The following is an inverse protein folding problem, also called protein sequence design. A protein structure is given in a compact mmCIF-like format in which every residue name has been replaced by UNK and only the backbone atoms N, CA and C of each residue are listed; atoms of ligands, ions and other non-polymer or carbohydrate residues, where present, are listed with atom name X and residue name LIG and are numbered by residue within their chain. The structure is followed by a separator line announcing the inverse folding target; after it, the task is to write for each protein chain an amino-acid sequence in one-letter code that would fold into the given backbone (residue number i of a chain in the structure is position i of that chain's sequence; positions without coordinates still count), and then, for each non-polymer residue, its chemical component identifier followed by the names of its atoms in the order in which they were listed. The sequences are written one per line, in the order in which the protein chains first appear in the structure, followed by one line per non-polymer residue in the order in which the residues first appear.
data_IF_884395083126
#
_entry.id   IF_884395083126
#
_cell.length_a   1.000
_cell.length_b   1.000
_cell.length_c   1.000
_cell.angle_alpha   90.00
_cell.angle_beta   90.00
_cell.angle_gamma   90.00
#
_symmetry.space_group_name_H-M   'P 1'
#
loop_
_entity.id
_entity.type
_entity.pdbx_description
1 polymer ?
#
# COMPACT_ATOMS: atom_id res chain seq x y z
N UNK A 1 -46.67 6.91 -27.51
CA UNK A 1 -46.24 5.56 -27.89
C UNK A 1 -44.95 5.71 -28.30
N UNK A 2 -44.11 5.45 -27.61
CA UNK A 2 -42.81 5.35 -27.62
C UNK A 2 -41.80 4.48 -27.11
N UNK A 3 -41.72 3.50 -27.18
CA UNK A 3 -40.47 2.32 -27.27
C UNK A 3 -39.36 2.57 -26.35
N UNK A 4 -39.48 2.21 -25.20
CA UNK A 4 -38.00 2.32 -24.17
C UNK A 4 -38.03 0.56 -24.15
N UNK A 5 -36.76 0.08 -25.56
CA UNK A 5 -36.27 -1.27 -25.32
C UNK A 5 -35.20 -1.20 -24.13
N UNK A 6 -35.47 -1.54 -22.84
CA UNK A 6 -34.22 -1.60 -22.54
C UNK A 6 -33.33 -2.82 -22.92
N UNK A 7 -31.99 -2.99 -23.05
CA UNK A 7 -31.53 -3.55 -23.38
C UNK A 7 -31.28 -4.99 -22.29
N UNK A 8 -31.76 -6.05 -22.11
CA UNK A 8 -32.22 -6.86 -21.05
C UNK A 8 -30.69 -8.10 -21.55
N UNK A 9 -29.55 -7.85 -20.45
CA UNK A 9 -28.95 -9.47 -21.87
C UNK A 9 -29.50 -10.61 -21.02
N UNK A 10 -29.45 -11.02 -22.22
CA UNK A 10 -30.51 -12.76 -21.85
C UNK A 10 -29.57 -12.97 -21.09
N UNK A 11 -29.83 -13.38 -19.83
CA UNK A 11 -29.42 -14.83 -18.96
C UNK A 11 -30.01 -15.73 -20.11
N UNK A 12 -28.95 -16.59 -20.50
CA UNK A 12 -29.05 -18.15 -20.82
C UNK A 12 -30.58 -18.80 -19.73
N UNK A 13 -31.42 -19.02 -19.87
CA UNK A 13 -31.91 -19.99 -18.87
C UNK A 13 -31.87 -21.03 -18.80
N UNK A 14 -31.25 -21.18 -17.80
CA UNK A 14 -31.10 -22.60 -16.85
C UNK A 14 -32.40 -23.16 -16.07
N UNK A 15 -33.66 -22.96 -16.72
CA UNK A 15 -34.37 -23.59 -15.48
C UNK A 15 -34.26 -24.53 -14.15
N UNK A 16 -33.27 -25.07 -14.34
CA UNK A 16 -32.69 -26.31 -13.47
C UNK A 16 -31.49 -25.55 -12.52
N UNK A 17 -30.69 -23.91 -13.05
CA UNK A 17 -29.78 -23.37 -11.96
C UNK A 17 -30.10 -23.47 -10.34
N UNK A 18 -29.18 -23.69 -9.58
CA UNK A 18 -29.27 -23.42 -8.07
C UNK A 18 -29.80 -22.19 -7.91
N UNK A 19 -30.48 -21.87 -6.91
CA UNK A 19 -31.05 -19.94 -6.19
C UNK A 19 -29.55 -19.75 -5.75
N UNK A 20 -29.34 -18.44 -6.32
CA UNK A 20 -27.78 -17.64 -5.53
C UNK A 20 -28.13 -17.04 -4.45
N UNK A 21 -27.19 -18.46 -3.51
CA UNK A 21 -26.79 -18.17 -1.74
C UNK A 21 -25.37 -18.01 -1.93
N UNK A 22 -25.50 -16.95 -1.61
CA UNK A 22 -24.06 -15.89 -1.33
C UNK A 22 -24.16 -15.78 0.38
N UNK A 23 -22.96 -16.00 0.77
CA UNK A 23 -22.50 -16.14 2.30
C UNK A 23 -22.68 -14.27 2.45
N UNK A 24 -23.52 -13.47 3.55
CA UNK A 24 -23.81 -12.09 3.40
C UNK A 24 -22.88 -11.84 4.08
N UNK A 25 -21.80 -11.99 4.43
CA UNK A 25 -20.21 -10.83 4.95
C UNK A 25 -19.73 -10.68 3.21
N UNK A 26 -19.94 -11.70 2.22
CA UNK A 26 -19.71 -11.12 0.63
C UNK A 26 -20.89 -10.81 0.18
N UNK A 27 -22.03 -10.69 0.05
CA UNK A 27 -22.99 -10.04 -0.78
C UNK A 27 -22.64 -8.67 -0.92
N UNK A 28 -22.78 -8.28 -1.64
CA UNK A 28 -22.89 -6.80 -2.40
C UNK A 28 -21.00 -6.44 -2.00
N UNK A 29 -20.45 -7.35 -1.97
CA UNK A 29 -18.65 -6.33 -1.80
C UNK A 29 -17.97 -6.18 -3.04
N UNK A 30 -17.96 -5.04 -3.39
CA UNK A 30 -17.61 -4.56 -4.83
C UNK A 30 -16.10 -5.30 -4.84
N UNK A 31 -15.64 -5.56 -6.37
CA UNK A 31 -13.97 -5.56 -6.43
C UNK A 31 -13.24 -4.25 -5.86
N UNK A 32 -12.31 -4.75 -5.51
CA UNK A 32 -10.64 -3.89 -5.35
C UNK A 32 -11.04 -2.90 -6.16
N UNK A 33 -10.91 -1.59 -5.33
CA UNK A 33 -10.87 -0.07 -6.20
C UNK A 33 -9.51 -0.41 -7.07
N UNK A 34 -8.46 -0.86 -6.69
CA UNK A 34 -7.46 -0.84 -7.02
C UNK A 34 -7.41 -1.80 -8.98
N UNK A 35 -8.45 -2.82 -8.92
CA UNK A 35 -8.25 -3.60 -9.59
C UNK A 35 -9.55 -2.86 -10.39
N UNK A 36 -10.61 -2.63 -10.22
CA UNK A 36 -11.90 -1.85 -10.66
C UNK A 36 -11.17 -0.93 -11.88
N UNK A 37 -10.37 -0.11 -11.02
CA UNK A 37 -9.97 1.57 -11.82
C UNK A 37 -9.05 1.26 -13.01
N UNK A 38 -8.22 -0.14 -12.85
CA UNK A 38 -7.53 -0.60 -13.82
C UNK A 38 -8.17 -1.37 -15.23
N UNK A 39 -9.00 -1.98 -14.63
CA UNK A 39 -9.91 -3.06 -15.64
C UNK A 39 -10.62 -1.53 -16.84
N UNK A 40 -11.43 -0.67 -15.95
CA UNK A 40 -11.96 0.46 -16.68
C UNK A 40 -11.07 1.18 -17.29
N UNK A 41 -9.77 1.76 -16.84
CA UNK A 41 -8.82 2.09 -18.13
C UNK A 41 -8.34 1.46 -19.26
N UNK A 42 -8.31 0.15 -18.99
CA UNK A 42 -7.79 -0.74 -20.13
C UNK A 42 -9.39 -0.83 -21.13
N UNK A 43 -10.82 -0.98 -20.56
CA UNK A 43 -11.68 -1.07 -21.74
C UNK A 43 -11.37 0.40 -22.51
N UNK A 44 -11.24 1.71 -21.76
CA UNK A 44 -11.12 2.84 -22.76
C UNK A 44 -10.14 3.00 -23.21
N UNK A 45 -8.90 2.21 -22.88
CA UNK A 45 -7.67 2.29 -23.85
C UNK A 45 -8.02 1.72 -24.99
N UNK A 46 -8.75 0.68 -25.09
CA UNK A 46 -8.89 -0.24 -26.10
C UNK A 46 -10.30 0.62 -27.30
N UNK A 47 -10.75 1.83 -26.27
CA UNK A 47 -11.84 2.56 -27.01
C UNK A 47 -11.07 3.50 -28.17
N UNK A 48 -9.55 4.07 -27.88
CA UNK A 48 -8.67 4.95 -27.91
C UNK A 48 -8.22 5.67 -27.37
N UNK A 49 -8.67 6.16 -26.18
CA UNK A 49 -8.16 7.37 -25.16
C UNK A 49 -6.81 6.62 -24.68
N UNK A 50 -5.87 7.79 -25.09
CA UNK A 50 -4.82 7.74 -24.34
C UNK A 50 -4.91 8.03 -22.66
N UNK A 51 -5.13 6.61 -21.85
CA UNK A 51 -4.74 6.33 -20.43
C UNK A 51 -3.45 6.70 -19.88
N UNK A 52 -3.74 7.76 -18.65
CA UNK A 52 -2.50 8.17 -17.67
C UNK A 52 -2.97 6.98 -16.36
N UNK A 53 -2.13 5.91 -16.32
CA UNK A 53 -2.66 5.12 -15.00
C UNK A 53 -2.25 5.50 -13.36
N UNK A 54 -2.41 6.49 -12.88
CA UNK A 54 -1.79 6.77 -11.59
C UNK A 54 -2.94 6.31 -10.68
N UNK A 55 -4.12 5.10 -10.73
CA UNK A 55 -4.35 4.09 -9.84
C UNK A 55 -4.18 3.15 -9.51
N UNK A 56 -3.14 2.63 -10.06
CA UNK A 56 -2.26 1.26 -9.20
C UNK A 56 -1.18 1.32 -8.95
N UNK A 57 -0.55 1.17 -7.60
CA UNK A 57 0.44 1.22 -6.99
C UNK A 57 1.43 0.31 -7.02
N UNK A 58 1.89 -0.02 -8.08
CA UNK A 58 3.19 -1.13 -8.60
C UNK A 58 3.90 -0.67 -8.72
N UNK A 59 4.95 -1.33 -7.89
CA UNK A 59 6.72 -0.68 -8.41
C UNK A 59 6.83 -0.38 -9.75
N UNK A 60 7.69 0.60 -10.52
CA UNK A 60 7.71 0.25 -11.81
C UNK A 60 9.07 -0.29 -12.43
N UNK A 61 9.58 -0.41 -11.61
CA UNK A 61 11.48 -0.61 -11.32
C UNK A 61 11.49 -2.21 -11.14
N UNK A 62 12.56 -2.63 -12.39
CA UNK A 62 12.73 -4.23 -12.25
C UNK A 62 12.97 -4.90 -10.47
N UNK A 63 12.94 -6.07 -10.50
CA UNK A 63 13.32 -6.87 -9.55
C UNK A 63 15.24 -6.95 -9.78
N UNK A 64 15.98 -6.74 -8.78
CA UNK A 64 17.43 -6.42 -8.80
C UNK A 64 18.08 -8.20 -9.39
N UNK A 65 18.69 -7.40 -10.56
CA UNK A 65 19.36 -8.88 -11.13
C UNK A 65 19.71 -9.83 -10.11
N UNK A 66 20.54 -9.85 -9.09
CA UNK A 66 21.39 -10.46 -8.19
C UNK A 66 20.22 -11.19 -7.88
N UNK A 67 19.03 -11.18 -7.43
CA UNK A 67 17.67 -11.87 -6.69
C UNK A 67 17.33 -12.80 -8.14
N UNK A 68 16.69 -12.00 -9.09
CA UNK A 68 16.32 -12.61 -10.28
C UNK A 68 17.48 -13.71 -10.57
N UNK A 69 18.66 -13.91 -10.16
CA UNK A 69 19.37 -14.55 -10.48
C UNK A 69 19.70 -15.90 -9.54
N UNK A 70 19.23 -15.49 -8.46
CA UNK A 70 18.87 -16.74 -7.38
C UNK A 70 17.62 -17.54 -7.48
N UNK A 71 16.71 -16.93 -8.16
CA UNK A 71 15.23 -17.30 -8.77
C UNK A 71 16.04 -18.21 -9.89
N UNK A 72 16.23 -18.25 -10.70
CA UNK A 72 17.01 -18.47 -11.75
C UNK A 72 17.78 -20.04 -11.62
N UNK A 73 18.28 -19.89 -10.31
CA UNK A 73 18.99 -21.14 -9.65
C UNK A 73 18.59 -22.16 -9.09
N UNK A 74 17.33 -21.53 -8.39
CA UNK A 74 16.25 -22.31 -7.23
C UNK A 74 15.27 -22.49 -8.46
N UNK A 75 15.24 -22.35 -9.59
CA UNK A 75 13.86 -22.35 -10.08
C UNK A 75 13.18 -24.02 -10.24
N UNK A 76 14.38 -24.80 -9.83
CA UNK A 76 13.77 -26.48 -9.83
C UNK A 76 13.35 -27.28 -8.48
N UNK A 77 13.47 -26.10 -7.90
CA UNK A 77 12.27 -26.43 -6.04
C UNK A 77 11.09 -26.38 -5.69
N UNK A 78 11.20 -27.46 -6.18
CA UNK A 78 9.53 -28.36 -5.89
C UNK A 78 8.55 -28.81 -4.97
N UNK A 79 8.71 -28.71 -3.17
CA UNK A 79 8.89 -29.65 -2.70
C UNK A 79 8.03 -28.61 -1.35
N UNK A 80 7.51 -29.11 -0.97
CA UNK A 80 6.35 -28.44 0.03
C UNK A 80 7.07 -27.85 1.05
N UNK A 81 7.36 -26.40 1.60
CA UNK A 81 8.17 -26.00 2.31
C UNK A 81 7.31 -26.20 4.36
N UNK A 82 8.52 -25.76 5.13
CA UNK A 82 7.17 -25.40 6.43
C UNK A 82 6.05 -24.65 6.34
N UNK A 83 5.16 -24.45 6.78
CA UNK A 83 4.11 -23.44 6.92
C UNK A 83 4.71 -22.10 7.35
N UNK A 84 5.53 -22.31 8.54
CA UNK A 84 5.95 -20.82 8.58
C UNK A 84 7.35 -20.12 7.69
N UNK A 85 7.09 -21.16 6.76
CA UNK A 85 8.77 -20.41 5.78
C UNK A 85 9.27 -21.20 6.42
N UNK A 86 10.70 -21.03 4.79
CA UNK A 86 11.91 -21.81 4.44
C UNK A 86 12.69 -21.35 5.66
N UNK A 87 13.54 -22.14 6.42
CA UNK A 87 14.24 -21.72 7.86
C UNK A 87 15.37 -20.67 7.35
N UNK A 88 16.04 -20.93 6.27
CA UNK A 88 17.06 -20.00 5.55
C UNK A 88 16.55 -18.75 5.50
N UNK A 89 15.26 -18.74 5.03
CA UNK A 89 14.86 -17.15 4.71
C UNK A 89 14.48 -16.50 6.22
N UNK A 90 14.10 -17.31 7.00
CA UNK A 90 13.58 -16.80 8.00
C UNK A 90 14.30 -15.84 8.99
N UNK A 91 15.68 -16.88 9.11
CA UNK A 91 16.85 -16.97 9.52
C UNK A 91 17.50 -15.33 8.72
N UNK A 92 17.68 -15.17 7.75
CA UNK A 92 18.13 -14.06 6.96
C UNK A 92 17.03 -12.55 7.28
N UNK A 93 16.21 -12.97 7.41
CA UNK A 93 14.89 -12.11 7.89
C UNK A 93 15.12 -11.53 9.01
N UNK A 94 15.05 -12.57 10.15
CA UNK A 94 15.62 -12.16 11.85
C UNK A 94 17.02 -11.81 12.04
N UNK A 95 18.01 -11.89 11.09
CA UNK A 95 19.49 -11.12 10.66
C UNK A 95 19.09 -9.46 10.20
N UNK A 96 18.33 -9.74 9.28
CA UNK A 96 18.14 -8.31 9.15
C UNK A 96 17.54 -7.46 10.04
N UNK A 97 16.39 -7.75 10.25
CA UNK A 97 15.76 -6.92 11.40
C UNK A 97 16.66 -6.63 12.63
N UNK A 98 17.50 -7.56 13.56
CA UNK A 98 18.45 -7.23 14.23
C UNK A 98 19.35 -6.04 13.83
N UNK A 99 19.93 -6.61 12.29
CA UNK A 99 21.13 -4.70 12.10
C UNK A 99 20.05 -3.40 12.04
N UNK A 100 19.36 -3.72 11.47
CA UNK A 100 18.22 -2.53 10.51
C UNK A 100 17.91 -2.13 11.62
N UNK A 101 17.06 -2.65 12.76
CA UNK A 101 16.36 -1.96 13.96
C UNK A 101 16.91 -2.06 15.29
N UNK A 102 17.77 -2.71 15.60
CA UNK A 102 18.18 -3.51 16.95
C UNK A 102 17.13 -4.49 17.93
N UNK A 103 16.34 -5.33 16.85
CA UNK A 103 15.26 -5.69 17.57
C UNK A 103 15.70 -7.18 17.78
N UNK A 104 15.59 -7.78 18.86
CA UNK A 104 15.88 -9.03 19.47
C UNK A 104 15.00 -10.03 18.68
N UNK A 105 14.69 -10.97 17.58
CA UNK A 105 14.46 -11.78 17.27
C UNK A 105 15.27 -13.02 16.79
N UNK A 106 14.38 -13.31 16.14
CA UNK A 106 15.18 -15.19 15.91
C UNK A 106 14.34 -15.45 14.66
N UNK A 107 14.37 -16.76 14.35
CA UNK A 107 13.82 -17.31 12.77
C UNK A 107 12.27 -18.31 13.14
N UNK A 108 12.68 -18.14 14.30
CA UNK A 108 11.02 -18.99 14.80
C UNK A 108 9.92 -17.57 15.07
N UNK A 109 10.56 -16.71 15.07
CA UNK A 109 9.37 -15.09 15.44
C UNK A 109 8.94 -14.85 14.22
N UNK A 110 9.41 -15.18 12.92
CA UNK A 110 8.94 -14.73 11.70
C UNK A 110 8.13 -15.97 10.75
N UNK A 111 7.01 -15.46 9.99
CA UNK A 111 6.16 -16.32 9.64
C UNK A 111 6.13 -15.41 8.00
N UNK A 112 6.33 -16.10 6.83
CA UNK A 112 6.61 -16.26 4.90
C UNK A 112 4.94 -16.18 5.14
N UNK A 113 4.40 -15.48 4.01
CA UNK A 113 3.10 -15.89 3.38
C UNK A 113 3.55 -15.34 1.57
N UNK A 114 2.24 -15.79 1.44
CA UNK A 114 1.96 -15.32 -0.19
C UNK A 114 1.59 -13.95 -0.13
N UNK A 115 2.68 -12.74 0.17
CA UNK A 115 2.27 -11.70 0.14
C UNK A 115 1.62 -11.03 1.67
N UNK A 116 2.07 -10.30 2.18
CA UNK A 116 1.51 -9.33 3.63
C UNK A 116 0.34 -9.26 3.36
N UNK A 117 -1.02 -9.06 2.61
CA UNK A 117 -2.06 -8.88 2.28
C UNK A 117 -2.76 -10.17 2.41
N UNK A 118 -2.29 -11.39 2.54
CA UNK A 118 -3.10 -12.31 2.48
C UNK A 118 -2.37 -12.66 4.59
N UNK A 119 -1.35 -12.41 5.02
CA UNK A 119 -0.66 -12.45 6.26
C UNK A 119 -1.64 -11.75 7.14
N UNK A 120 -2.15 -10.19 6.91
CA UNK A 120 -3.28 -9.60 7.07
C UNK A 120 -4.39 -10.01 7.49
N UNK A 121 -5.04 -10.90 6.28
CA UNK A 121 -6.20 -11.64 6.42
C UNK A 121 -6.32 -11.98 7.19
N UNK A 122 -5.49 -13.05 7.25
CA UNK A 122 -5.18 -14.32 8.40
C UNK A 122 -5.09 -13.62 9.78
N UNK A 123 -4.44 -12.63 9.91
CA UNK A 123 -4.39 -12.12 11.19
C UNK A 123 -5.79 -11.62 11.78
N UNK A 124 -6.56 -10.79 11.46
CA UNK A 124 -7.36 -10.42 11.30
C UNK A 124 -8.75 -11.29 11.58
N UNK A 125 -8.36 -12.28 10.96
CA UNK A 125 -9.39 -13.46 11.06
C UNK A 125 -9.06 -14.15 12.26
N UNK A 126 -7.67 -14.36 12.79
CA UNK A 126 -7.88 -15.20 14.13
C UNK A 126 -7.41 -14.56 15.30
N UNK A 127 -7.49 -13.07 15.20
CA UNK A 127 -7.55 -12.24 16.25
C UNK A 127 -8.81 -11.81 16.86
N UNK A 128 -9.24 -12.01 17.98
CA UNK A 128 -10.76 -11.48 18.78
C UNK A 128 -10.33 -10.27 19.69
N UNK A 129 -11.05 -9.34 18.65
CA UNK A 129 -10.88 -7.91 19.00
C UNK A 129 -11.17 -6.97 18.12
N UNK A 130 -11.30 -5.69 18.16
CA UNK A 130 -11.62 -4.54 17.54
C UNK A 130 -10.62 -4.28 16.17
N UNK A 131 -10.50 -4.54 15.04
CA UNK A 131 -9.36 -3.64 14.09
C UNK A 131 -9.66 -2.00 13.88
N UNK A 132 -8.41 -1.60 14.24
CA UNK A 132 -8.74 -0.08 14.35
C UNK A 132 -8.15 0.46 13.27
N UNK A 133 -8.07 0.96 12.65
CA UNK A 133 -8.09 1.72 10.70
C UNK A 133 -8.03 3.31 10.71
N UNK A 134 -6.80 3.83 11.32
CA UNK A 134 -6.85 5.49 10.57
C UNK A 134 -6.77 5.50 9.55
N UNK A 135 -7.37 6.69 8.87
CA UNK A 135 -7.74 7.07 7.62
C UNK A 135 -7.56 8.09 7.46
N UNK A 136 -6.70 8.70 5.90
CA UNK A 136 -7.15 7.84 5.06
C UNK A 136 -6.19 6.62 5.19
N UNK A 137 -6.67 4.84 4.26
CA UNK A 137 -6.01 3.94 4.81
C UNK A 137 -5.84 3.04 2.92
N UNK A 138 -5.09 2.21 3.40
CA UNK A 138 -5.25 1.26 2.23
C UNK A 138 -6.59 0.72 2.23
N UNK A 139 -6.75 0.48 0.92
CA UNK A 139 -8.38 -0.14 0.01
C UNK A 139 -8.53 -1.27 0.64
N UNK A 140 -8.00 -2.31 1.23
CA UNK A 140 -7.79 -3.57 1.71
C UNK A 140 -7.94 -3.88 2.65
N UNK A 141 -7.42 -2.98 3.82
CA UNK A 141 -7.75 -3.11 4.92
C UNK A 141 -9.08 -3.24 5.97
N UNK A 142 -10.76 -2.26 5.39
CA UNK A 142 -11.34 -2.75 5.81
C UNK A 142 -12.34 -3.64 5.12
N UNK A 143 -12.38 -4.01 3.81
CA UNK A 143 -12.47 -4.86 3.27
C UNK A 143 -12.12 -6.59 3.81
N UNK A 144 -11.06 -6.83 3.95
CA UNK A 144 -10.62 -8.05 4.89
C UNK A 144 -11.75 -8.02 6.03
N UNK A 145 -11.84 -7.03 6.87
CA UNK A 145 -12.10 -6.99 7.64
C UNK A 145 -13.67 -7.82 7.84
N UNK A 146 -14.52 -7.30 6.50
CA UNK A 146 -16.10 -7.24 6.20
C UNK A 146 -16.42 -8.35 5.92
N UNK A 147 -15.26 -9.45 4.62
CA UNK A 147 -15.20 -10.40 4.39
C UNK A 147 -15.84 -11.96 5.54
N UNK A 148 -14.73 -11.48 6.98
CA UNK A 148 -14.65 -12.25 7.53
C UNK A 148 -15.67 -11.92 8.59
N UNK A 149 -16.33 -11.13 8.86
CA UNK A 149 -17.69 -10.47 9.43
C UNK A 149 -17.45 -9.76 10.84
N UNK A 150 -15.86 -9.00 11.37
CA UNK A 150 -15.40 -8.18 11.93
C UNK A 150 -15.70 -6.77 12.38
N UNK A 151 -15.48 -6.51 12.97
CA UNK A 151 -16.02 -5.00 13.22
C UNK A 151 -14.94 -3.99 12.77
N UNK A 152 -14.84 -3.18 12.52
CA UNK A 152 -14.30 -2.44 12.41
C UNK A 152 -14.02 -0.70 13.42
N UNK A 153 -13.16 -0.29 13.33
CA UNK A 153 -12.94 1.13 13.92
C UNK A 153 -12.02 1.76 13.28
N UNK A 154 -12.81 2.83 11.95
CA UNK A 154 -12.01 3.89 11.89
C UNK A 154 -11.66 5.05 12.18
N UNK A 155 -10.53 5.45 12.43
CA UNK A 155 -10.06 6.88 13.18
C UNK A 155 -9.99 8.04 11.97
N UNK A 156 -10.81 9.12 11.71
CA UNK A 156 -10.46 10.05 10.89
C UNK A 156 -9.65 10.80 11.11
N UNK A 157 -8.41 10.89 10.88
CA UNK A 157 -7.32 11.96 10.45
C UNK A 157 -7.21 13.10 9.58
N UNK A 158 -5.95 13.84 9.67
CA UNK A 158 -5.85 15.60 9.42
C UNK A 158 -5.28 15.98 8.58
N UNK A 159 -5.07 16.17 7.83
CA UNK A 159 -4.28 16.85 6.92
C UNK A 159 -3.00 17.67 7.91
N UNK A 160 -3.68 18.81 9.12
CA UNK A 160 -3.05 19.54 9.59
C UNK A 160 -2.01 18.28 10.80
N UNK A 161 -2.24 16.90 10.51
CA UNK A 161 -1.52 16.21 11.44
C UNK A 161 -0.60 15.13 10.59
N UNK A 162 -0.36 15.59 9.14
CA UNK A 162 0.40 14.76 8.34
C UNK A 162 -0.58 13.58 7.65
N UNK A 163 -1.99 13.77 8.29
CA UNK A 163 -2.61 12.24 7.72
C UNK A 163 -2.42 11.18 8.76
N UNK A 164 -2.07 11.23 10.04
CA UNK A 164 -1.52 10.47 11.18
C UNK A 164 -2.25 10.34 11.81
N UNK A 165 -2.17 9.11 12.57
CA UNK A 165 -2.80 8.98 13.63
C UNK A 165 -2.37 9.54 15.31
N UNK A 166 -2.71 10.07 15.54
CA UNK A 166 -2.10 11.32 16.79
C UNK A 166 -2.41 10.36 17.88
N UNK A 167 -1.34 10.60 18.72
CA UNK A 167 -1.26 10.04 20.39
C UNK A 167 -2.56 10.31 21.00
N UNK A 168 -3.34 11.89 21.36
CA UNK A 168 -4.24 11.89 21.80
C UNK A 168 -5.41 10.73 21.02
N UNK A 169 -5.32 10.71 19.90
CA UNK A 169 -6.61 9.79 19.36
C UNK A 169 -6.49 8.67 19.76
N UNK A 170 -5.58 7.92 20.16
CA UNK A 170 -5.46 6.58 20.33
C UNK A 170 -5.44 6.36 21.28
N UNK A 171 -5.43 7.88 22.55
CA UNK A 171 -5.36 7.31 23.81
C UNK A 171 -6.79 8.04 24.06
N UNK A 172 -7.42 8.70 23.32
CA UNK A 172 -9.33 8.98 23.52
C UNK A 172 -9.90 7.47 23.16
N UNK A 173 -9.30 6.74 22.43
CA UNK A 173 -10.34 5.47 22.06
C UNK A 173 -9.64 4.89 22.80
N UNK A 174 -8.79 4.52 23.55
CA UNK A 174 -8.25 3.68 24.68
C UNK A 174 -9.02 3.49 26.04
N UNK A 175 -9.02 5.25 26.48
CA UNK A 175 -9.59 5.14 27.16
C UNK A 175 -10.91 4.91 28.04
N UNK A 176 -11.78 5.21 26.21
CA UNK A 176 -12.82 4.71 26.08
C UNK A 176 -13.41 3.43 26.84
N UNK A 177 -12.69 2.65 26.62
CA UNK A 177 -12.94 1.16 26.62
C UNK A 177 -11.58 0.57 27.15
N UNK A 178 -10.82 0.72 28.34
CA UNK A 178 -9.36 0.55 28.54
C UNK A 178 -8.97 -1.40 28.39
N UNK A 179 -10.03 -1.77 28.74
CA UNK A 179 -9.65 -3.35 28.61
C UNK A 179 -10.36 -3.89 27.50
N UNK A 180 -10.76 -3.42 26.31
CA UNK A 180 -10.93 -3.61 24.99
C UNK A 180 -9.44 -4.35 24.28
N UNK A 181 -10.15 -5.67 23.68
CA UNK A 181 -8.54 -6.43 22.69
C UNK A 181 -8.72 -5.59 21.50
N UNK A 182 -7.64 -4.63 21.22
CA UNK A 182 -7.24 -3.95 19.36
C UNK A 182 -6.35 -4.35 18.83
N UNK A 183 -6.37 -4.70 17.52
CA UNK A 183 -5.20 -4.05 17.06
C UNK A 183 -5.13 -2.82 16.43
N UNK A 184 -4.22 -2.08 16.36
CA UNK A 184 -4.31 -0.98 15.59
C UNK A 184 -3.30 -1.10 14.50
N UNK A 185 -3.58 -0.80 13.38
CA UNK A 185 -3.07 -0.84 11.73
C UNK A 185 -2.32 0.46 11.55
N UNK A 186 -0.90 0.44 11.47
CA UNK A 186 -0.25 1.74 11.76
C UNK A 186 0.58 1.62 10.20
N UNK A 187 0.53 2.31 8.87
CA UNK A 187 1.30 1.94 7.47
C UNK A 187 1.89 3.33 7.64
N UNK A 188 3.49 3.17 6.83
CA UNK A 188 4.23 3.95 7.16
C UNK A 188 5.56 3.86 6.66
N UNK A 189 6.00 4.43 5.31
CA UNK A 189 5.38 5.34 4.55
C UNK A 189 4.06 5.17 4.07
N UNK A 190 2.77 6.13 3.98
CA UNK A 190 1.71 5.63 3.85
C UNK A 190 1.54 5.47 2.48
N UNK A 191 0.70 4.17 2.74
CA UNK A 191 -0.84 4.15 1.19
C UNK A 191 -1.97 4.49 1.85
N UNK A 192 -2.64 5.92 1.20
CA UNK A 192 -2.34 6.78 0.19
C UNK A 192 -1.45 8.09 0.60
N UNK A 193 -0.57 8.19 1.42
CA UNK A 193 -0.45 9.67 1.35
C UNK A 193 0.98 10.14 1.16
N UNK A 194 1.85 8.79 1.19
CA UNK A 194 3.51 8.60 1.55
C UNK A 194 4.03 9.53 2.63
N UNK A 195 3.45 9.89 3.90
CA UNK A 195 3.57 10.19 4.68
C UNK A 195 4.19 9.44 5.76
N UNK A 196 5.14 9.76 6.39
CA UNK A 196 5.83 8.87 7.27
C UNK A 196 5.49 9.53 9.07
N UNK A 197 5.67 8.98 10.08
CA UNK A 197 6.07 9.37 11.60
C UNK A 197 7.05 9.77 11.96
N UNK A 198 7.06 10.98 12.40
CA UNK A 198 8.52 11.28 13.21
C UNK A 198 9.01 10.43 14.51
N UNK A 199 9.72 10.41 14.81
CA UNK A 199 10.11 9.68 16.15
C UNK A 199 9.63 9.34 17.65
N UNK A 200 9.43 11.05 17.69
CA UNK A 200 8.80 11.29 18.78
C UNK A 200 7.12 10.75 19.04
N UNK A 201 6.56 11.03 17.65
CA UNK A 201 5.32 10.24 17.34
C UNK A 201 4.84 9.07 17.76
N UNK A 202 6.29 8.07 17.16
CA UNK A 202 6.59 6.76 17.09
C UNK A 202 6.25 6.52 18.93
N UNK A 203 6.96 7.43 19.77
CA UNK A 203 7.43 6.93 20.93
C UNK A 203 6.33 7.18 21.44
N UNK A 204 5.54 8.33 22.03
CA UNK A 204 3.92 8.41 22.77
C UNK A 204 3.04 7.86 22.22
N UNK A 205 2.99 7.03 20.75
CA UNK A 205 2.27 5.89 20.27
C UNK A 205 2.33 4.79 21.12
N UNK A 206 3.63 4.68 20.72
CA UNK A 206 4.34 3.30 21.22
C UNK A 206 3.51 3.24 23.36
N UNK A 207 3.97 4.29 23.58
CA UNK A 207 3.39 4.69 25.63
C UNK A 207 2.27 4.48 25.88
N UNK A 208 1.68 5.18 24.73
CA UNK A 208 0.15 4.86 24.86
C UNK A 208 -0.41 2.78 24.66
N UNK A 209 -0.05 2.24 23.40
CA UNK A 209 -0.12 1.05 23.20
C UNK A 209 0.21 0.38 24.04
N UNK A 210 1.58 0.42 24.87
CA UNK A 210 2.11 -0.51 25.82
C UNK A 210 0.88 0.35 26.98
N UNK A 211 0.46 1.16 27.61
CA UNK A 211 -0.30 1.23 28.72
C UNK A 211 -1.26 0.84 28.52
N UNK A 212 -2.29 0.30 27.39
CA UNK A 212 -3.61 -0.22 27.29
C UNK A 212 -2.97 -1.59 26.49
N UNK A 213 -2.30 -1.93 26.38
CA UNK A 213 -1.74 -3.55 25.70
C UNK A 213 -2.22 -3.54 24.73
N UNK A 214 -1.98 -2.66 23.56
CA UNK A 214 -3.05 -2.70 22.20
C UNK A 214 -1.81 -3.25 21.42
N UNK A 215 -2.14 -4.25 20.49
CA UNK A 215 -1.55 -4.93 19.75
C UNK A 215 -1.37 -4.08 18.43
N UNK A 216 -0.08 -3.56 18.12
CA UNK A 216 0.04 -2.67 16.88
C UNK A 216 0.99 -3.82 15.88
N UNK A 217 0.03 -3.55 14.68
CA UNK A 217 0.19 -4.23 13.01
C UNK A 217 1.59 -3.02 12.68
N UNK A 218 2.54 -2.63 12.72
CA UNK A 218 3.30 -2.14 12.10
C UNK A 218 3.50 -2.27 10.00
N UNK A 219 2.62 -1.79 9.84
CA UNK A 219 2.84 -2.26 7.78
C UNK A 219 4.15 -1.24 7.45
N UNK A 220 5.14 -1.96 7.41
CA UNK A 220 6.46 -1.06 6.81
C UNK A 220 6.51 -1.30 5.33
N UNK A 221 5.93 -2.00 4.71
CA UNK A 221 6.24 -2.65 2.78
C UNK A 221 6.97 -1.41 2.53
N UNK A 222 6.23 -0.07 3.02
CA UNK A 222 7.15 0.84 2.04
C UNK A 222 8.36 1.48 2.74
N UNK A 223 8.62 1.16 3.96
CA UNK A 223 10.01 1.60 4.75
C UNK A 223 11.48 1.59 4.02
N UNK A 224 11.49 0.56 3.02
CA UNK A 224 12.81 0.82 2.36
C UNK A 224 12.91 1.80 1.41
N UNK A 225 11.72 2.38 0.96
CA UNK A 225 11.53 3.45 0.09
C UNK A 225 11.02 5.08 0.71
N UNK A 226 11.45 5.21 2.07
CA UNK A 226 11.97 6.33 2.16
C UNK A 226 12.60 7.17 1.46
N UNK A 227 12.15 8.42 1.14
CA UNK A 227 13.10 8.81 0.21
C UNK A 227 14.64 9.58 0.54
N UNK A 228 14.67 9.72 2.10
CA UNK A 228 16.23 10.28 2.21
C UNK A 228 16.24 8.53 3.09
N UNK A 229 15.70 7.72 2.87
CA UNK A 229 16.56 6.23 3.62
C UNK A 229 16.32 6.26 5.20
N UNK A 230 15.60 7.64 6.00
CA UNK A 230 15.94 7.28 7.23
C UNK A 230 14.26 6.72 7.72
N UNK A 231 14.09 5.67 7.53
CA UNK A 231 13.00 5.28 7.98
C UNK A 231 13.14 4.20 9.69
N UNK A 232 12.02 5.01 10.60
CA UNK A 232 12.17 4.80 12.18
C UNK A 232 11.13 3.50 12.09
N UNK A 233 11.43 2.57 12.85
CA UNK A 233 10.49 1.54 13.08
C UNK A 233 9.95 1.89 14.69
N UNK A 234 8.81 1.74 14.91
CA UNK A 234 7.98 1.56 16.19
C UNK A 234 8.49 0.17 16.53
N UNK A 235 8.77 -0.82 16.13
CA UNK A 235 8.87 -1.92 16.66
C UNK A 235 10.21 -1.81 18.36
N UNK A 236 11.02 -1.30 17.84
CA UNK A 236 11.99 -1.48 19.10
C UNK A 236 11.53 -0.53 20.15
N UNK A 237 10.22 0.34 20.03
CA UNK A 237 9.82 1.40 20.88
C UNK A 237 8.31 0.82 21.81
N UNK A 238 8.02 -0.24 21.30
CA UNK A 238 6.62 -1.08 22.04
C UNK A 238 7.00 -2.64 21.17
N UNK A 239 8.34 -3.44 21.47
CA UNK A 239 8.78 -4.71 21.37
C UNK A 239 7.93 -5.68 21.61
N UNK A 240 7.29 -5.75 22.94
CA UNK A 240 6.03 -6.95 23.31
C UNK A 240 4.90 -6.88 22.59
N UNK A 241 4.70 -5.85 22.30
CA UNK A 241 2.93 -5.67 21.49
C UNK A 241 2.82 -4.92 19.69
N UNK A 242 4.36 -5.17 19.24
CA UNK A 242 4.49 -4.43 17.60
C UNK A 242 4.71 -6.15 17.27
N UNK A 243 3.99 -5.97 15.65
CA UNK A 243 4.30 -7.17 14.73
C UNK A 243 4.42 -6.11 14.07
N UNK A 244 5.95 -6.75 13.09
CA UNK A 244 6.05 -6.18 11.93
C UNK A 244 5.77 -6.55 10.55
N UNK A 245 5.13 -5.75 9.71
CA UNK A 245 4.78 -6.22 8.86
C UNK A 245 5.41 -6.28 7.53
N UNK A 246 5.67 -6.63 6.40
CA UNK A 246 6.93 -6.36 4.79
C UNK A 246 6.70 -7.29 3.79
N UNK A 247 7.75 -7.19 3.40
CA UNK A 247 7.61 -8.12 2.19
C UNK A 247 8.38 -7.37 0.95
N UNK A 248 8.75 -7.96 -0.41
CA UNK A 248 9.17 -7.69 -1.50
C UNK A 248 8.24 -7.03 -2.58
N UNK A 249 7.11 -6.89 -2.25
CA UNK A 249 6.18 -6.65 -2.83
C UNK A 249 6.35 -4.78 -3.50
N UNK A 250 6.86 -3.95 -2.89
CA UNK A 250 7.29 -2.54 -3.23
C UNK A 250 8.69 -2.35 -3.42
N UNK A 251 9.91 -2.28 -2.35
CA UNK A 251 11.31 -1.79 -2.79
C UNK A 251 11.67 -3.00 -3.75
N UNK A 252 11.04 -4.01 -3.75
CA UNK A 252 11.82 -4.84 -4.73
C UNK A 252 11.65 -4.88 -5.76
N UNK A 253 10.74 -4.36 -6.42
CA UNK A 253 9.72 -4.10 -7.31
C UNK A 253 8.95 -6.00 -7.37
N UNK A 254 8.85 -6.99 -6.74
CA UNK A 254 8.40 -7.93 -6.34
C UNK A 254 7.10 -8.66 -6.35
N UNK A 255 6.06 -7.30 -6.50
CA UNK A 255 4.65 -7.67 -6.19
C UNK A 255 3.83 -9.26 -6.78
N UNK A 256 4.27 -9.26 -8.20
CA UNK A 256 4.01 -10.81 -8.64
C UNK A 256 4.38 -11.80 -8.29
N UNK A 257 5.72 -11.39 -7.17
CA UNK A 257 6.19 -13.09 -6.62
C UNK A 257 5.37 -13.36 -5.21
N UNK A 258 4.87 -12.57 -4.97
CA UNK A 258 3.77 -12.86 -3.69
C UNK A 258 4.81 -13.30 -2.47
N UNK A 259 5.20 -12.46 -1.71
CA UNK A 259 6.18 -13.00 -0.80
C UNK A 259 6.26 -11.72 0.48
N UNK A 260 5.45 -12.07 1.27
CA UNK A 260 5.15 -11.40 2.64
C UNK A 260 5.40 -11.82 3.65
N UNK A 261 6.25 -10.91 4.49
CA UNK A 261 7.16 -11.16 5.55
C UNK A 261 6.19 -10.42 7.21
N UNK A 262 5.94 -11.07 8.04
CA UNK A 262 5.54 -11.09 9.32
C UNK A 262 6.64 -11.42 10.91
N UNK A 263 6.82 -10.06 11.67
CA UNK A 263 7.95 -10.66 12.33
C UNK A 263 7.24 -10.69 13.51
N UNK A 264 7.20 -11.51 14.58
CA UNK A 264 6.45 -11.63 15.89
C UNK A 264 7.20 -11.33 16.98
N UNK A 265 7.11 -10.32 18.03
CA UNK A 265 7.59 -10.32 19.71
C UNK A 265 6.86 -12.26 20.19
N UNK A 266 7.82 -12.65 20.94
CA UNK A 266 7.64 -13.85 21.81
C UNK A 266 6.41 -13.32 22.76
N UNK A 267 6.15 -12.79 23.04
CA UNK A 267 4.83 -12.76 23.59
C UNK A 267 3.53 -12.77 23.01
N UNK A 268 3.42 -12.24 21.68
CA UNK A 268 2.38 -12.62 20.74
C UNK A 268 2.72 -13.56 19.57
N UNK A 269 3.20 -14.97 20.10
CA UNK A 269 4.02 -16.31 19.55
C UNK A 269 2.28 -17.20 19.45
N UNK A 270 1.49 -17.14 20.52
CA UNK A 270 0.71 -17.39 20.55
C UNK A 270 -0.72 -17.35 19.09
N UNK A 271 -0.49 -15.96 18.66
CA UNK A 271 -1.03 -15.50 17.44
C UNK A 271 -0.61 -16.17 16.60
N UNK A 272 1.15 -16.25 16.40
CA UNK A 272 1.71 -16.55 15.34
C UNK A 272 1.49 -18.22 14.96
N UNK A 273 1.09 -18.69 16.05
CA UNK A 273 1.16 -20.25 16.00
C UNK A 273 -0.44 -20.39 15.31
N UNK A 274 -1.48 -19.57 16.29
CA UNK A 274 -2.64 -19.65 15.61
C UNK A 274 -2.84 -19.12 14.07
N UNK A 275 -1.91 -18.40 13.23
CA UNK A 275 -2.15 -17.76 12.23
C UNK A 275 -1.48 -18.87 11.44
N UNK A 276 -0.23 -19.75 11.74
CA UNK A 276 0.50 -20.83 10.79
C UNK A 276 -0.65 -22.15 11.43
N UNK A 277 -1.16 -22.69 11.94
CA UNK A 277 -2.53 -23.50 11.56
C UNK A 277 -3.65 -23.04 10.52
N UNK A 278 -3.75 -21.78 10.76
CA UNK A 278 -4.87 -21.54 9.52
C UNK A 278 -3.98 -21.37 8.22
N UNK A 279 -2.81 -20.98 8.00
CA UNK A 279 -1.77 -21.05 6.85
C UNK A 279 -1.86 -22.17 5.87
N UNK A 280 -1.94 -23.51 7.22
CA UNK A 280 -1.78 -25.11 6.98
C UNK A 280 -3.19 -25.25 6.46
N UNK A 281 -3.55 -25.25 6.69
CA UNK A 281 -5.66 -25.31 5.70
C UNK A 281 -5.71 -24.31 4.68
N UNK A 282 -5.02 -23.67 4.37
CA UNK A 282 -5.06 -22.38 3.21
C UNK A 282 -4.07 -22.49 2.36
N UNK A 283 -2.70 -21.91 2.23
CA UNK A 283 -2.35 -21.67 1.58
C UNK A 283 -0.87 -22.97 1.49
N UNK A 284 -0.24 -23.51 2.55
CA UNK A 284 -0.03 -24.26 2.77
C UNK A 284 1.72 -23.61 3.17
N UNK A 285 2.39 -23.28 2.21
CA UNK A 285 3.63 -22.64 2.24
C UNK A 285 3.52 -22.11 0.61
N UNK A 286 4.38 -20.64 1.15
CA UNK A 286 4.60 -19.74 0.43
C UNK A 286 5.69 -20.55 -0.93
N UNK A 287 5.85 -20.57 -2.60
CA UNK A 287 6.19 -21.34 -3.65
C UNK A 287 7.62 -20.97 -3.03
N UNK A 288 8.15 -22.87 -3.20
CA UNK A 288 9.95 -22.75 -3.11
C UNK A 288 10.76 -21.82 -3.73
N UNK A 289 10.54 -21.86 -4.74
CA UNK A 289 11.81 -21.17 -5.66
C UNK A 289 11.90 -19.70 -5.47
N UNK A 290 10.42 -19.16 -5.10
CA UNK A 290 10.78 -17.52 -4.09
C UNK A 290 11.00 -17.56 -2.78
N UNK A 291 10.81 -18.67 -2.38
CA UNK A 291 11.50 -18.58 -0.96
C UNK A 291 13.17 -18.42 -0.85
N UNK A 292 13.66 -19.35 -1.79
CA UNK A 292 15.17 -19.48 -2.01
C UNK A 292 15.37 -18.30 -2.54
N UNK A 293 15.30 -17.55 -3.34
CA UNK A 293 15.44 -16.34 -3.87
C UNK A 293 15.65 -15.40 -3.07
N UNK A 294 14.64 -14.84 -2.20
CA UNK A 294 14.41 -14.15 -1.28
C UNK A 294 15.52 -13.91 0.02
N UNK A 295 15.89 -14.91 0.66
CA UNK A 295 17.29 -15.00 0.68
C UNK A 295 18.23 -14.19 0.54
N UNK A 296 18.55 -13.85 -0.66
CA UNK A 296 19.63 -12.45 -0.76
C UNK A 296 19.08 -11.30 -0.87
N UNK A 297 17.36 -11.08 -0.41
CA UNK A 297 16.68 -10.03 -0.72
C UNK A 297 16.86 -9.14 0.70
N UNK A 298 17.45 -10.62 1.96
CA UNK A 298 17.83 -9.77 3.47
C UNK A 298 18.93 -9.88 3.74
N UNK A 299 19.65 -10.25 2.98
CA UNK A 299 21.30 -10.04 2.88
C UNK A 299 21.82 -8.61 3.03
N UNK A 300 23.06 -8.76 3.69
CA UNK A 300 23.61 -7.27 3.06
C UNK A 300 24.21 -7.00 1.69
N UNK A 301 24.30 -6.40 1.36
CA UNK A 301 24.47 -6.20 -0.49
C UNK A 301 24.73 -4.55 -1.18
N UNK A 302 26.00 -4.37 -1.32
CA UNK A 302 26.38 -2.97 -1.84
C UNK A 302 25.31 -2.86 -3.14
N UNK A 303 24.99 -3.83 -3.97
CA UNK A 303 24.18 -3.66 -5.29
C UNK A 303 23.00 -3.60 -4.81
N UNK A 304 22.28 -3.99 -3.66
CA UNK A 304 21.12 -3.90 -3.15
C UNK A 304 20.86 -2.26 -2.78
N UNK A 305 21.88 -1.87 -1.77
CA UNK A 305 22.32 -0.52 -1.20
C UNK A 305 22.08 0.59 -2.76
N UNK A 306 23.05 0.21 -3.22
CA UNK A 306 23.07 0.91 -4.84
C UNK A 306 21.54 1.30 -5.45
N UNK A 307 20.98 0.19 -5.67
CA UNK A 307 19.40 -0.37 -6.38
C UNK A 307 18.59 0.93 -5.74
N UNK A 308 18.58 0.50 -4.35
CA UNK A 308 17.74 1.13 -3.22
C UNK A 308 17.55 2.83 -3.40
N UNK A 309 19.30 3.41 -3.12
CA UNK A 309 19.52 4.42 -4.00
C UNK A 309 18.98 5.23 -4.77
N UNK A 310 19.01 5.04 -6.11
CA UNK A 310 18.61 5.24 -7.44
C UNK A 310 17.32 5.11 -7.01
N UNK A 311 16.10 4.29 -6.81
CA UNK A 311 15.17 4.07 -6.51
C UNK A 311 14.67 5.07 -5.57
N UNK A 312 15.31 5.10 -4.60
CA UNK A 312 14.39 6.65 -4.23
C UNK A 312 15.12 7.71 -4.44
N UNK A 313 16.22 8.17 -5.15
CA UNK A 313 16.29 9.43 -5.88
C UNK A 313 15.58 9.90 -7.00
N UNK A 314 14.93 8.67 -8.26
CA UNK A 314 14.29 9.01 -8.63
C UNK A 314 12.79 9.37 -8.09
N UNK A 315 12.24 8.63 -6.95
CA UNK A 315 11.21 8.44 -6.70
C UNK A 315 10.98 9.98 -5.93
N UNK A 316 11.71 10.39 -4.97
CA UNK A 316 11.81 11.42 -4.54
C UNK A 316 12.32 12.92 -5.83
N UNK A 317 12.67 12.51 -6.85
CA UNK A 317 12.76 13.66 -7.95
C UNK A 317 11.31 13.96 -8.42
N UNK A 318 10.58 12.73 -8.86
CA UNK A 318 9.02 12.63 -9.01
C UNK A 318 8.20 13.37 -8.31
N UNK A 319 8.57 13.18 -7.12
CA UNK A 319 7.68 13.47 -5.89
C UNK A 319 7.58 15.26 -5.96
N UNK A 320 8.74 16.07 -5.92
CA UNK A 320 9.27 17.55 -5.95
C UNK A 320 8.49 18.02 -7.10
N UNK A 321 8.86 17.32 -8.57
CA UNK A 321 8.57 18.05 -10.03
C UNK A 321 6.83 18.17 -9.37
N UNK A 322 5.92 17.01 -8.88
CA UNK A 322 4.36 16.83 -9.26
C UNK A 322 4.30 17.66 -7.95
N UNK A 323 4.60 18.19 -6.52
CA UNK A 323 4.52 18.93 -5.22
C UNK A 323 4.55 20.31 -6.41
N UNK A 324 5.34 20.56 -7.22
CA UNK A 324 5.44 22.25 -7.31
C UNK A 324 4.27 22.33 -8.75
N UNK A 325 4.25 21.38 -9.36
CA UNK A 325 2.97 21.73 -10.09
C UNK A 325 1.47 22.06 -9.29
N UNK A 326 1.36 20.87 -8.88
CA UNK A 326 -0.19 21.14 -7.37
C UNK A 326 0.18 22.96 -6.57
N UNK A 327 1.44 23.22 -6.22
CA UNK A 327 1.66 23.89 -5.36
C UNK A 327 1.16 25.40 -6.47
N UNK A 328 1.49 25.50 -7.88
CA UNK A 328 1.67 26.37 -8.98
C UNK A 328 0.26 26.10 -9.13
N UNK A 329 -1.09 25.36 -8.81
CA UNK A 329 -2.80 25.32 -9.19
C UNK A 329 -3.21 25.29 -8.52
N UNK A 330 -2.91 26.02 -6.80
CA UNK A 330 -3.51 26.09 -5.56
C UNK A 330 -3.99 24.12 -4.97
N UNK A 331 -3.36 23.48 -5.28
CA UNK A 331 -3.83 22.11 -4.92
C UNK A 331 -3.28 22.11 -3.59
N UNK A 332 -4.31 21.14 -2.51
CA UNK A 332 -3.35 21.49 -1.33
C UNK A 332 -2.63 19.57 -1.28
N UNK A 333 -1.62 19.16 -1.28
CA UNK A 333 -0.61 18.40 -1.26
C UNK A 333 0.34 17.83 -0.06
N UNK A 334 0.65 17.11 0.68
CA UNK A 334 1.53 16.86 1.96
C UNK A 334 2.61 16.40 0.84
N UNK A 335 3.76 16.57 1.47
CA UNK A 335 5.22 16.23 1.20
C UNK A 335 5.46 15.15 0.92
N UNK A 336 5.38 13.76 0.40
CA UNK A 336 5.54 12.60 0.81
C UNK A 336 7.03 12.48 1.38
N UNK A 337 6.70 11.47 2.57
CA UNK A 337 8.59 11.17 3.11
C UNK A 337 8.74 9.59 2.42
N UNK A 338 8.05 9.39 1.46
CA UNK A 338 8.56 7.93 1.20
C UNK A 338 7.37 7.16 0.17
N UNK A 339 7.84 6.07 -0.44
CA UNK A 339 6.73 5.74 -1.26
C UNK A 339 6.97 6.04 -2.69
N UNK A 340 5.79 5.86 -3.67
CA UNK A 340 5.23 6.54 -4.22
C UNK A 340 3.93 6.83 -4.51
N UNK A 341 3.37 7.56 -3.78
CA UNK A 341 1.95 8.21 -3.49
C UNK A 341 2.16 9.70 -3.17
N UNK A 342 1.51 10.58 -4.00
CA UNK A 342 0.16 11.55 -3.34
C UNK A 342 -1.36 11.80 -3.37
N UNK A 343 -1.40 12.44 -1.94
CA UNK A 343 -3.06 12.68 -1.96
C UNK A 343 -3.53 13.98 -1.84
N UNK A 344 -3.94 14.39 -3.22
CA UNK A 344 -3.97 15.71 -3.54
C UNK A 344 -5.53 16.33 -3.02
N UNK A 345 -5.39 16.95 -2.59
CA UNK A 345 -6.96 17.66 -1.74
C UNK A 345 -7.62 19.22 -2.78
N UNK A 346 -8.78 18.69 -3.11
CA UNK A 346 -8.96 19.86 -4.63
C UNK A 346 -9.90 20.64 -4.11
N UNK A 347 -9.94 20.73 -2.73
CA UNK A 347 -11.29 21.35 -1.41
C UNK A 347 -11.53 22.97 -2.14
N UNK A 348 -10.29 23.48 -2.28
CA UNK A 348 -9.76 24.81 -3.15
C UNK A 348 -10.83 25.11 -4.16
N UNK A 349 -11.14 24.25 -5.33
CA UNK A 349 -12.04 24.16 -5.91
C UNK A 349 -13.14 23.64 -6.24
N UNK A 350 -13.77 23.72 -4.73
CA UNK A 350 -15.07 22.90 -4.71
C UNK A 350 -16.73 23.37 -5.38
N UNK A 351 -16.56 24.92 -5.34
CA UNK A 351 -17.62 25.35 -5.80
C UNK A 351 -17.83 25.66 -7.36
N UNK A 352 -16.59 25.79 -7.69
CA UNK A 352 -16.29 25.60 -9.26
C UNK A 352 -17.03 23.99 -9.80
N UNK A 353 -16.04 22.83 -9.03
CA UNK A 353 -16.32 21.40 -9.01
C UNK A 353 -18.24 21.03 -9.06
N UNK A 354 -18.69 21.86 -8.01
CA UNK A 354 -20.35 21.94 -7.78
C UNK A 354 -21.18 22.13 -8.45
N UNK A 355 -20.59 23.68 -9.17
CA UNK A 355 -20.98 24.01 -10.42
C UNK A 355 -21.17 22.98 -11.50
N UNK A 356 -20.39 22.34 -12.33
CA UNK A 356 -20.52 21.13 -12.59
C UNK A 356 -21.20 19.81 -12.16
N UNK A 357 -21.79 19.88 -11.75
CA UNK A 357 -22.60 18.57 -10.53
C UNK A 357 -21.16 17.92 -9.74
N UNK A 358 -19.93 17.68 -9.91
CA UNK A 358 -18.99 17.24 -9.26
C UNK A 358 -19.19 17.55 -7.31
N UNK A 359 -19.41 16.76 -6.66
CA UNK A 359 -19.71 16.77 -5.22
C UNK A 359 -18.91 15.80 -4.47
N UNK A 360 -18.51 14.80 -4.99
CA UNK A 360 -17.97 13.41 -4.16
C UNK A 360 -16.44 13.22 -4.64
N UNK A 361 -15.43 12.94 -4.13
CA UNK A 361 -14.46 12.07 -4.75
C UNK A 361 -14.42 11.62 -6.06
N UNK A 362 -15.45 10.38 -5.67
CA UNK A 362 -15.86 9.09 -7.00
C UNK A 362 -16.25 10.31 -7.89
N UNK A 363 -16.99 10.96 -8.16
CA UNK A 363 -17.57 11.86 -9.27
C UNK A 363 -16.59 12.84 -9.82
N UNK A 364 -15.46 13.66 -8.89
CA UNK A 364 -14.26 14.14 -9.01
C UNK A 364 -13.19 12.85 -10.21
N UNK A 365 -13.05 12.00 -10.04
CA UNK A 365 -11.97 10.71 -10.41
C UNK A 365 -12.93 10.31 -11.55
N UNK A 366 -13.85 10.01 -11.39
CA UNK A 366 -14.54 9.49 -12.91
C UNK A 366 -14.44 10.75 -14.17
N UNK A 367 -14.99 11.99 -13.41
CA UNK A 367 -14.81 12.87 -14.75
C UNK A 367 -13.15 12.83 -14.92
N UNK A 368 -12.69 13.08 -14.32
CA UNK A 368 -11.13 13.41 -14.50
C UNK A 368 -10.65 12.33 -15.84
N UNK A 369 -10.89 10.91 -15.63
CA UNK A 369 -11.00 9.95 -16.38
C UNK A 369 -11.36 10.15 -17.66
N UNK A 370 -12.92 10.47 -17.70
CA UNK A 370 -13.82 10.37 -18.79
C UNK A 370 -13.05 11.69 -19.59
N UNK A 371 -12.63 12.80 -19.18
CA UNK A 371 -12.30 14.20 -19.86
C UNK A 371 -11.11 14.10 -19.97
N UNK A 372 -9.81 13.36 -19.23
CA UNK A 372 -8.55 13.87 -19.50
C UNK A 372 -8.14 12.64 -19.64
N UNK A 373 -8.38 11.22 -19.60
CA UNK A 373 -7.96 9.96 -19.22
C UNK A 373 -6.64 9.87 -18.31
N UNK A 374 -7.00 10.45 -17.15
CA UNK A 374 -6.13 10.27 -16.12
C UNK A 374 -6.93 9.51 -14.98
N UNK A 375 -6.68 8.30 -14.89
CA UNK A 375 -7.06 7.35 -13.93
C UNK A 375 -6.12 7.64 -12.49
N UNK A 376 -7.18 7.97 -11.40
CA UNK A 376 -6.82 8.03 -10.19
C UNK A 376 -7.88 7.14 -9.03
N UNK A 377 -7.85 6.70 -8.14
CA UNK A 377 -8.28 5.99 -6.91
C UNK A 377 -9.25 7.58 -5.97
N UNK A 378 -10.49 7.19 -5.88
CA UNK A 378 -11.20 8.74 -4.81
C UNK A 378 -10.44 8.64 -3.34
N UNK A 379 -10.82 9.38 -2.51
CA UNK A 379 -10.43 9.73 -1.46
C UNK A 379 -11.37 8.50 -0.67
N UNK A 380 -12.66 8.54 -1.15
CA UNK A 380 -14.06 7.73 -0.11
C UNK A 380 -13.24 6.13 -0.10
N UNK A 381 -12.38 5.75 -1.18
CA UNK A 381 -11.98 4.30 -1.27
C UNK A 381 -11.42 3.97 -0.05
N UNK A 382 -10.09 4.77 0.49
CA UNK A 382 -9.66 4.85 1.61
C UNK A 382 -9.78 5.29 2.66
N UNK A 383 -11.30 5.35 2.77
CA UNK A 383 -12.33 5.28 4.12
C UNK A 383 -12.46 6.85 4.65
N UNK A 384 -12.16 7.97 3.74
CA UNK A 384 -12.62 9.23 4.01
C UNK A 384 -14.14 9.50 3.22
N UNK A 385 -14.81 10.88 3.91
CA UNK A 385 -16.26 10.81 3.65
C UNK A 385 -15.94 11.15 2.26
N UNK A 386 -17.24 10.50 1.29
CA UNK A 386 -17.58 11.05 0.09
C UNK A 386 -17.26 12.50 -0.31
N UNK A 387 -17.39 13.47 0.42
CA UNK A 387 -17.52 15.01 0.06
C UNK A 387 -15.95 15.34 0.37
N UNK A 388 -15.14 14.35 0.31
CA UNK A 388 -13.83 14.79 1.17
C UNK A 388 -13.34 15.39 -0.77
N UNK A 389 -13.04 16.55 -1.47
CA UNK A 389 -12.82 15.86 -3.25
C UNK A 389 -11.33 15.76 -2.91
N UNK A 390 -10.25 14.40 -2.30
CA UNK A 390 -9.68 14.46 -2.32
C UNK A 390 -9.33 12.67 -3.35
N UNK A 391 -8.45 12.32 -3.71
CA UNK A 391 -7.84 11.52 -4.37
C UNK A 391 -5.90 10.72 -4.37
N UNK A 392 -6.19 9.13 -4.60
CA UNK A 392 -4.48 8.67 -4.51
C UNK A 392 -4.02 8.92 -6.06
N UNK A 393 -3.14 9.73 -6.59
CA UNK A 393 -2.12 9.90 -6.96
C UNK A 393 -0.94 8.79 -6.92
N UNK A 394 -0.47 7.58 -7.75
CA UNK A 394 0.35 6.59 -7.64
C UNK A 394 1.19 7.32 -9.23
N UNK A 395 2.41 7.88 -8.36
CA UNK A 395 3.64 8.50 -9.35
C UNK A 395 3.91 7.38 -10.12
N UNK A 396 3.71 6.08 -10.75
CA UNK A 396 4.35 5.23 -11.01
C UNK A 396 4.50 4.58 -12.39
N UNK A 397 3.58 5.14 -13.60
CA UNK A 397 3.87 5.30 -14.93
C UNK A 397 4.57 5.60 -15.54
N UNK A 398 5.96 5.26 -15.59
CA UNK A 398 6.76 5.01 -16.76
C UNK A 398 7.65 4.14 -16.53
N UNK A 399 8.97 4.38 -17.57
CA UNK A 399 9.73 2.61 -17.36
C UNK A 399 10.60 2.74 -16.43
N UNK A 400 10.76 2.30 -15.70
CA UNK A 400 11.24 1.81 -14.11
C UNK A 400 12.95 1.60 -14.66
N UNK A 401 13.05 0.79 -15.99
CA UNK A 401 14.35 -0.09 -15.92
C UNK A 401 14.61 1.00 -16.64
N UNK A 402 14.47 1.69 -17.69
CA UNK A 402 15.34 2.89 -18.25
C UNK A 402 15.48 3.93 -17.45
N UNK A 403 14.52 4.21 -16.28
CA UNK A 403 14.73 5.51 -15.67
C UNK A 403 16.37 4.71 -14.39
N UNK A 404 16.27 3.59 -14.04
CA UNK A 404 17.02 3.31 -13.66
C UNK A 404 18.43 3.71 -13.80
N UNK A 405 18.40 2.50 -14.98
CA UNK A 405 19.55 2.63 -16.31
C UNK A 405 20.25 4.41 -16.37
N UNK A 406 19.34 5.11 -16.59
CA UNK A 406 19.81 6.37 -16.76
C UNK A 406 19.94 7.15 -15.50
N UNK A 407 19.57 6.64 -14.62
CA UNK A 407 20.59 7.42 -12.78
C UNK A 407 21.58 7.02 -12.95
N UNK A 408 21.55 5.54 -13.32
CA UNK A 408 23.19 5.00 -12.78
C UNK A 408 24.60 5.79 -13.93
N UNK A 409 24.11 6.35 -14.56
CA UNK A 409 25.16 7.07 -15.71
C UNK A 409 25.34 8.80 -15.06
N UNK A 410 24.30 9.14 -14.27
CA UNK A 410 24.69 10.30 -13.05
C UNK A 410 25.17 10.08 -12.50
N UNK A 411 25.79 10.72 -11.95
CA UNK A 411 26.56 11.77 -10.89
C UNK A 411 25.66 11.69 -9.11
N UNK A 412 26.16 10.84 -8.12
CA UNK A 412 25.04 10.63 -7.08
C UNK A 412 24.54 11.85 -6.34
N UNK A 413 25.62 12.83 -6.21
CA UNK A 413 25.42 14.06 -6.06
C UNK A 413 24.40 15.19 -7.37
N UNK A 414 24.33 15.17 -8.17
CA UNK A 414 23.49 15.90 -9.21
C UNK A 414 22.30 16.05 -8.96
N UNK A 415 21.64 16.30 -8.65
CA UNK A 415 19.69 16.41 -8.92
C UNK A 415 19.44 15.93 -10.43
N UNK A 416 18.81 14.86 -10.36
CA UNK A 416 17.53 14.66 -11.14
C UNK A 416 16.93 15.81 -11.45
N UNK A 417 17.37 16.42 -12.61
CA UNK A 417 16.21 17.43 -13.19
C UNK A 417 15.26 17.26 -14.13
N UNK A 418 14.61 18.43 -14.53
CA UNK A 418 13.56 18.51 -15.31
C UNK A 418 13.66 17.78 -16.86
N UNK A 419 15.00 17.73 -17.33
CA UNK A 419 15.34 17.33 -18.40
C UNK A 419 15.17 15.64 -18.48
N UNK A 420 15.80 14.99 -17.14
CA UNK A 420 15.43 13.59 -17.04
C UNK A 420 14.00 13.16 -16.83
N UNK A 421 13.30 14.05 -16.02
CA UNK A 421 12.13 13.41 -15.59
C UNK A 421 11.07 13.45 -16.89
N UNK A 422 11.35 14.27 -18.05
CA UNK A 422 10.62 14.23 -19.35
C UNK A 422 10.81 13.17 -20.10
N UNK A 423 12.60 13.07 -20.18
CA UNK A 423 12.54 11.84 -20.97
C UNK A 423 12.68 10.49 -20.40
N UNK A 424 12.63 10.19 -19.23
CA UNK A 424 12.30 8.78 -18.44
C UNK A 424 11.22 8.59 -17.67
N UNK A 425 10.33 9.40 -16.88
CA UNK A 425 9.58 9.95 -16.20
C UNK A 425 7.97 10.66 -16.40
N UNK A 426 8.17 10.90 -17.48
CA UNK A 426 6.69 11.91 -18.55
C UNK A 426 5.58 11.44 -17.92
N UNK A 427 5.29 10.34 -17.77
CA UNK A 427 3.73 9.86 -17.91
C UNK A 427 3.40 10.28 -16.67
N UNK A 428 3.46 10.20 -15.01
CA UNK A 428 3.30 11.16 -14.16
C UNK A 428 3.22 12.53 -14.06
N UNK A 429 4.32 13.23 -14.88
CA UNK A 429 4.46 14.44 -14.76
C UNK A 429 3.21 15.55 -15.82
N UNK A 430 3.33 15.10 -16.82
CA UNK A 430 2.85 15.55 -17.81
C UNK A 430 1.03 14.86 -17.41
N UNK A 431 0.53 14.16 -17.06
CA UNK A 431 -0.46 13.55 -16.15
C UNK A 431 -0.99 14.94 -15.28
N UNK A 432 -0.51 14.78 -14.19
CA UNK A 432 -0.21 16.34 -13.16
C UNK A 432 -0.14 17.63 -14.00
N UNK A 433 0.31 18.41 -15.43
CA UNK A 433 0.01 18.93 -16.01
C UNK A 433 -0.85 19.12 -16.30
N UNK A 434 -2.04 18.03 -16.81
CA UNK A 434 -3.40 18.33 -17.22
C UNK A 434 -4.12 18.23 -16.47
N UNK A 435 -3.93 17.42 -15.05
CA UNK A 435 -4.99 18.07 -14.11
C UNK A 435 -4.85 19.82 -13.99
N UNK A 436 -3.65 20.25 -13.57
CA UNK A 436 -3.62 21.46 -13.12
C UNK A 436 -4.17 22.33 -14.50
N UNK A 437 -4.26 21.82 -15.67
CA UNK A 437 -4.50 22.61 -16.67
C UNK A 437 -6.34 22.20 -16.91
N UNK A 438 -6.61 21.63 -16.85
CA UNK A 438 -8.14 21.16 -16.21
C UNK A 438 -8.65 22.09 -15.67
N UNK A 439 -7.76 22.08 -14.26
CA UNK A 439 -8.41 22.63 -12.88
C UNK A 439 -8.07 24.34 -13.36
N UNK A 440 -7.33 24.57 -14.25
CA UNK A 440 -7.58 25.81 -15.12
C UNK A 440 -8.62 26.37 -15.99
N UNK A 441 -9.61 25.57 -16.18
CA UNK A 441 -10.29 25.76 -17.29
C UNK A 441 -11.71 25.41 -16.61
N UNK A 442 -11.54 25.37 -15.04
CA UNK A 442 -12.72 25.08 -14.40
C UNK A 442 -13.77 26.53 -14.34
#
# INVERSE_FOLDING_TARGET
MSDSTANSKEVIGCDLAPDMQLNLNVRGLPPSATLAINERSDQLGKQGLKIHKLGLGQSPFPVPEIIVNELKRNAFQKDYLPVKGLLKLRHAVAEHHRRTFGIHCTEDDVLIGPGSKVLMFILQLVYYGDIVIPTPAWVSYAPQAQIIGRQIRLIHTHAQNGWRLTPEQLNELCASDPTRPRIVILNYPSNPTGTTYHLNELQEIAKIANQYRVVLLSDEIYGKLHHEGEHHSIVPLYPEGTIFSGGLSKWCGAGGWRLGVFVFPKCLRWLQDAMAVVASETFTSTSAPIQHAAVTAFQESEEMDQYLYQVRRILRAIAGKLMSLFKDSDVRVLSPDGGFYLFPDFKRYNEKLKSRSITTSHELCEHLLEKTGIAMLPGRDFGRPPEELTARLAYVNFDGEKALEAAYQLPSERPLDDHFLYSYCAGPVVATEMICDWLKNL
#
